data_IF_502405409498
#
_entry.id   IF_502405409498
#
_cell.length_a   1.000
_cell.length_b   1.000
_cell.length_c   1.000
_cell.angle_alpha   90.00
_cell.angle_beta   90.00
_cell.angle_gamma   90.00
#
_symmetry.space_group_name_H-M   'P 1'
#
loop_
_entity.id
_entity.type
_entity.pdbx_description
1 polymer ?
#
# COMPACT_ATOMS: atom_id res chain seq x y z
N UNK A 1 -1.90 -22.23 -17.62
CA UNK A 1 -1.14 -21.19 -17.58
C UNK A 1 -1.62 -19.81 -17.04
N UNK A 2 -1.78 -20.01 -15.84
CA UNK A 2 -2.07 -19.11 -14.65
C UNK A 2 -2.40 -17.54 -15.11
N UNK A 3 -2.75 -16.94 -15.94
CA UNK A 3 -2.54 -15.19 -16.08
C UNK A 3 -2.34 -14.88 -14.53
N UNK A 4 -1.55 -14.46 -14.20
CA UNK A 4 -1.49 -13.54 -12.98
C UNK A 4 -2.46 -12.64 -12.44
N UNK A 5 -3.57 -12.60 -11.58
CA UNK A 5 -4.40 -11.47 -11.42
C UNK A 5 -3.20 -10.10 -11.40
N UNK A 6 -2.22 -10.63 -10.41
CA UNK A 6 -1.16 -9.40 -10.43
C UNK A 6 -1.04 -8.21 -11.78
N UNK A 7 -0.60 -9.16 -13.00
CA UNK A 7 -0.77 -8.24 -14.15
C UNK A 7 -1.55 -7.00 -14.86
N UNK A 8 -2.78 -7.62 -14.98
CA UNK A 8 -4.21 -6.72 -14.84
C UNK A 8 -4.24 -5.62 -13.79
N UNK A 9 -4.11 -5.71 -12.35
CA UNK A 9 -4.22 -5.08 -11.30
C UNK A 9 -2.92 -3.49 -11.64
N UNK A 10 -1.78 -4.18 -12.13
CA UNK A 10 -0.52 -3.26 -12.52
C UNK A 10 -1.26 -2.70 -13.80
N UNK A 11 -1.48 -3.11 -14.95
CA UNK A 11 -1.75 -2.29 -15.67
C UNK A 11 -3.11 -1.42 -15.50
N UNK A 12 -4.23 -2.04 -14.36
CA UNK A 12 -5.34 -0.66 -14.41
C UNK A 12 -4.60 0.56 -13.58
N UNK A 13 -3.82 -0.22 -12.47
CA UNK A 13 -3.12 0.55 -11.33
C UNK A 13 -2.43 2.04 -12.38
N UNK A 14 -1.56 1.74 -13.17
CA UNK A 14 -0.77 2.46 -14.23
C UNK A 14 -1.70 3.51 -15.18
N UNK A 15 -2.76 2.80 -15.89
CA UNK A 15 -3.04 4.01 -17.05
C UNK A 15 -4.58 4.49 -15.75
N UNK A 16 -4.89 3.88 -14.85
CA UNK A 16 -5.53 4.74 -13.63
C UNK A 16 -4.56 5.78 -13.01
N UNK A 17 -3.51 5.73 -12.64
CA UNK A 17 -2.82 6.90 -12.20
C UNK A 17 -2.32 8.27 -12.91
N UNK A 18 -2.45 8.35 -14.13
CA UNK A 18 -2.47 9.44 -15.09
C UNK A 18 -3.26 9.92 -15.15
N UNK A 19 -4.76 9.31 -15.22
CA UNK A 19 -6.01 9.79 -14.83
C UNK A 19 -6.73 10.42 -13.86
N UNK A 20 -5.99 9.56 -12.64
CA UNK A 20 -6.48 10.54 -11.18
C UNK A 20 -5.59 11.38 -11.25
N UNK A 21 -4.26 11.90 -11.43
CA UNK A 21 -3.64 13.05 -11.61
C UNK A 21 -4.24 14.02 -12.07
N UNK A 22 -4.69 13.59 -13.57
CA UNK A 22 -5.69 14.76 -13.86
C UNK A 22 -6.63 15.02 -13.71
N UNK A 23 -7.69 13.93 -12.68
CA UNK A 23 -8.64 14.57 -12.11
C UNK A 23 -8.32 15.33 -10.49
N UNK A 24 -6.92 14.82 -10.09
CA UNK A 24 -6.57 15.91 -8.99
C UNK A 24 -6.39 17.20 -9.07
N UNK A 25 -5.71 17.79 -10.93
CA UNK A 25 -4.94 18.79 -10.98
C UNK A 25 -6.65 19.68 -11.58
N UNK A 26 -7.29 18.72 -12.29
CA UNK A 26 -8.63 19.29 -12.87
C UNK A 26 -9.24 19.44 -11.14
N UNK A 27 -9.74 19.20 -10.43
CA UNK A 27 -10.32 19.33 -9.14
C UNK A 27 -9.83 20.46 -8.14
N UNK A 28 -8.37 20.57 -7.73
CA UNK A 28 -7.81 21.46 -7.25
C UNK A 28 -7.62 22.88 -8.48
N UNK A 29 -8.03 22.91 -9.68
CA UNK A 29 -7.90 23.95 -10.56
C UNK A 29 -9.22 24.76 -10.17
N UNK A 30 -10.65 23.89 -10.24
CA UNK A 30 -11.57 23.75 -10.36
C UNK A 30 -12.24 24.48 -8.57
N UNK A 31 -11.71 24.08 -7.86
CA UNK A 31 -12.09 24.09 -6.55
C UNK A 31 -11.29 25.95 -6.40
N UNK A 32 -9.80 25.88 -6.98
CA UNK A 32 -9.37 27.53 -6.82
C UNK A 32 -10.20 28.66 -7.33
N UNK A 33 -10.21 28.01 -9.05
CA UNK A 33 -11.17 29.26 -9.38
C UNK A 33 -12.96 29.51 -8.84
N UNK A 34 -13.52 28.51 -8.63
CA UNK A 34 -14.88 28.56 -7.64
C UNK A 34 -14.76 29.36 -6.60
N UNK A 35 -14.04 28.88 -6.17
CA UNK A 35 -13.29 29.88 -4.44
C UNK A 35 -13.15 31.15 -4.88
N UNK A 36 -11.91 30.98 -5.48
CA UNK A 36 -12.01 32.71 -5.71
C UNK A 36 -12.39 33.82 -6.46
N UNK A 37 -13.37 33.38 -7.82
CA UNK A 37 -13.81 34.05 -8.42
C UNK A 37 -15.74 34.05 -8.00
N UNK A 38 -16.09 33.17 -7.22
CA UNK A 38 -17.33 33.29 -7.16
C UNK A 38 -17.67 33.68 -5.54
N UNK A 39 -16.74 33.24 -4.71
CA UNK A 39 -17.27 33.35 -2.92
C UNK A 39 -16.57 33.84 -2.43
N UNK A 40 -15.67 35.23 -2.81
CA UNK A 40 -14.57 35.87 -2.06
C UNK A 40 -14.53 35.80 -0.79
N UNK A 41 -14.31 34.55 -0.16
CA UNK A 41 -14.26 34.42 1.46
C UNK A 41 -12.72 33.51 1.16
N UNK A 42 -11.99 34.13 2.01
CA UNK A 42 -10.38 34.06 1.55
C UNK A 42 -10.09 32.91 2.81
N UNK A 43 -10.57 32.71 3.71
CA UNK A 43 -9.64 31.98 4.87
C UNK A 43 -10.10 29.89 4.50
N UNK A 44 -11.42 29.60 4.38
CA UNK A 44 -11.69 28.10 5.23
C UNK A 44 -11.08 27.29 4.19
N UNK A 45 -10.80 27.65 2.71
CA UNK A 45 -11.27 26.21 1.45
C UNK A 45 -9.44 25.71 1.71
N UNK A 46 -8.53 26.48 2.34
CA UNK A 46 -7.11 25.61 1.60
C UNK A 46 -6.75 24.34 2.29
N UNK A 47 -7.78 24.35 3.48
CA UNK A 47 -7.66 22.80 4.37
C UNK A 47 -8.01 21.34 3.31
N UNK A 48 -8.94 22.19 2.39
CA UNK A 48 -9.38 21.41 1.33
C UNK A 48 -8.36 20.36 0.29
N UNK A 49 -7.53 21.69 -0.16
CA UNK A 49 -6.02 21.51 -0.58
C UNK A 49 -5.52 19.84 -0.11
N UNK A 50 -5.37 19.65 1.31
CA UNK A 50 -4.90 18.59 1.81
C UNK A 50 -5.41 17.32 1.57
N UNK A 51 -6.56 17.07 1.79
CA UNK A 51 -7.26 16.30 1.09
C UNK A 51 -6.92 15.22 -0.42
N UNK A 52 -7.07 16.57 -1.11
CA UNK A 52 -6.59 16.09 -2.77
C UNK A 52 -4.84 15.94 -2.19
N UNK A 53 -4.08 16.63 -1.88
CA UNK A 53 -2.57 16.20 -1.69
C UNK A 53 -2.42 14.68 -1.16
N UNK A 54 -3.14 14.48 0.14
CA UNK A 54 -2.56 12.83 0.72
C UNK A 54 -3.31 11.83 -0.01
N UNK A 55 -4.69 12.25 -0.71
CA UNK A 55 -5.18 11.37 -1.75
C UNK A 55 -4.08 11.36 -2.86
N UNK A 56 -3.36 11.90 -3.42
CA UNK A 56 -2.22 11.84 -4.35
C UNK A 56 -0.99 10.89 -3.42
N UNK A 57 -0.77 11.45 -2.37
CA UNK A 57 0.44 11.06 -2.21
C UNK A 57 0.34 9.72 -1.79
N UNK A 58 -1.07 8.79 -1.63
CA UNK A 58 -1.21 7.39 -1.72
C UNK A 58 -0.96 6.81 -2.85
N UNK A 59 -1.09 7.39 -3.65
CA UNK A 59 -0.93 6.88 -5.04
C UNK A 59 0.68 7.06 -5.60
N UNK A 60 0.90 8.09 -5.40
CA UNK A 60 2.53 8.77 -5.93
C UNK A 60 3.18 8.72 -4.85
N UNK A 61 3.53 8.40 -3.59
CA UNK A 61 4.06 8.60 -2.48
C UNK A 61 4.75 9.57 -2.60
N UNK A 62 6.03 9.63 -2.43
CA UNK A 62 7.26 11.04 -1.95
C UNK A 62 7.14 11.87 -3.43
N UNK A 63 6.31 11.12 -4.58
CA UNK A 63 6.51 12.39 -5.44
C UNK A 63 5.21 13.42 -5.55
N UNK A 64 4.24 12.90 -4.73
CA UNK A 64 3.41 14.10 -4.34
C UNK A 64 3.96 15.37 -3.58
N UNK A 65 5.05 15.31 -2.96
CA UNK A 65 5.29 16.80 -3.47
C UNK A 65 5.60 17.56 -4.30
N UNK A 66 5.94 17.33 -5.74
CA UNK A 66 6.03 17.82 -6.58
C UNK A 66 4.52 18.46 -7.35
N UNK A 67 3.53 17.69 -6.93
CA UNK A 67 2.18 18.11 -6.85
C UNK A 67 2.24 19.51 -5.91
N UNK A 68 2.10 19.07 -4.56
CA UNK A 68 2.20 20.69 -4.17
C UNK A 68 3.09 21.37 -4.26
N UNK A 69 4.07 21.24 -4.71
CA UNK A 69 4.92 22.74 -5.20
C UNK A 69 4.13 23.39 -5.98
N UNK A 70 3.68 22.39 -7.35
CA UNK A 70 2.80 22.90 -8.18
C UNK A 70 1.63 24.24 -8.00
N UNK A 71 0.76 22.99 -7.62
CA UNK A 71 -0.29 23.75 -6.72
C UNK A 71 -0.19 24.81 -5.52
N UNK A 72 1.28 25.19 -4.63
CA UNK A 72 1.84 26.19 -4.25
C UNK A 72 2.18 27.43 -4.70
N UNK A 73 2.81 27.30 -5.75
CA UNK A 73 2.85 28.09 -6.74
C UNK A 73 1.75 28.50 -7.32
N UNK A 74 0.89 28.08 -7.89
CA UNK A 74 -0.07 28.43 -8.58
C UNK A 74 -1.17 29.42 -7.65
N UNK A 75 -0.94 29.21 -6.30
CA UNK A 75 -2.07 29.62 -5.44
C UNK A 75 -1.64 31.28 -4.82
N UNK A 76 -0.32 31.12 -5.02
CA UNK A 76 0.56 32.36 -4.62
C UNK A 76 0.31 33.73 -5.94
N UNK A 77 0.36 32.76 -7.43
CA UNK A 77 0.44 33.40 -8.42
C UNK A 77 -1.01 33.95 -8.85
N UNK A 78 -1.96 33.52 -8.61
CA UNK A 78 -3.25 33.86 -8.66
C UNK A 78 -3.61 34.67 -7.90
N UNK A 79 -3.27 34.38 -5.91
CA UNK A 79 -3.42 35.77 -5.46
C UNK A 79 -2.43 37.22 -5.82
N UNK A 80 -1.32 36.48 -6.26
CA UNK A 80 -1.34 38.09 -6.47
C UNK A 80 -1.53 38.88 -7.70
N UNK A 81 -2.34 37.90 -8.40
CA UNK A 81 -2.79 39.18 -9.85
C UNK A 81 -3.95 39.38 -9.43
N UNK A 82 -5.20 38.98 -8.44
CA UNK A 82 -6.35 39.18 -7.74
C UNK A 82 -5.98 40.55 -6.84
N UNK A 83 -4.87 40.68 -5.74
CA UNK A 83 -4.95 41.63 -4.82
C UNK A 83 -3.57 42.71 -5.44
N UNK A 84 -2.86 42.41 -5.95
CA UNK A 84 -1.86 43.01 -6.78
C UNK A 84 -0.55 43.07 -5.58
N UNK A 85 -0.49 42.60 -4.65
CA UNK A 85 0.92 42.35 -3.52
C UNK A 85 1.14 41.05 -3.31
N UNK A 86 2.15 40.69 -2.46
CA UNK A 86 2.35 39.92 -2.03
C UNK A 86 2.45 39.84 -0.57
N UNK A 87 1.21 38.99 0.39
CA UNK A 87 1.22 38.66 1.42
C UNK A 87 1.92 37.59 2.12
N UNK A 88 2.06 37.47 3.45
CA UNK A 88 2.59 36.35 3.89
C UNK A 88 1.41 35.18 3.94
N UNK A 89 0.39 35.00 4.10
CA UNK A 89 -0.45 34.23 4.24
C UNK A 89 -0.56 33.23 2.94
N UNK A 90 -0.73 33.72 1.72
CA UNK A 90 -0.62 32.43 0.31
C UNK A 90 0.94 31.61 0.85
N UNK A 91 1.80 32.67 1.07
CA UNK A 91 3.30 31.96 1.60
C UNK A 91 3.26 30.64 2.20
N UNK A 92 3.01 30.92 3.14
CA UNK A 92 2.82 30.15 4.75
C UNK A 92 2.00 28.82 4.32
N UNK A 93 0.86 29.05 3.44
CA UNK A 93 0.80 27.77 3.23
C UNK A 93 0.65 27.02 1.79
N UNK A 94 1.06 27.72 0.99
CA UNK A 94 2.27 26.66 -0.26
C UNK A 94 3.22 26.07 0.33
N UNK A 95 3.92 26.66 1.87
CA UNK A 95 5.06 25.94 2.45
C UNK A 95 4.55 24.53 3.47
N UNK A 96 2.79 24.70 4.07
CA UNK A 96 2.63 23.73 4.92
C UNK A 96 2.06 22.89 3.66
N UNK A 97 1.81 23.34 2.62
CA UNK A 97 0.65 22.28 1.73
C UNK A 97 2.17 21.14 1.27
N UNK A 98 3.34 21.76 0.96
CA UNK A 98 4.49 20.92 0.43
C UNK A 98 4.73 20.15 1.94
N UNK A 99 4.94 20.64 2.86
CA UNK A 99 5.17 19.51 4.47
C UNK A 99 4.30 18.96 4.73
N UNK A 100 2.67 19.20 4.24
CA UNK A 100 2.10 17.57 4.18
C UNK A 100 2.39 16.89 2.81
N UNK A 101 2.38 17.14 1.87
CA UNK A 101 2.81 16.20 1.06
C UNK A 101 3.95 15.43 1.40
N UNK A 102 5.00 16.07 1.49
CA UNK A 102 6.36 15.13 2.45
C UNK A 102 5.81 14.58 3.18
N UNK A 103 5.18 14.66 3.98
CA UNK A 103 4.62 13.86 5.44
C UNK A 103 3.92 12.41 4.99
N UNK A 104 3.28 12.90 4.24
CA UNK A 104 2.41 12.13 3.54
C UNK A 104 2.43 11.01 3.02
N UNK A 105 3.64 11.50 2.14
CA UNK A 105 4.21 10.73 0.91
C UNK A 105 5.08 9.97 1.60
N UNK A 106 6.44 10.70 2.41
CA UNK A 106 7.11 9.51 3.07
C UNK A 106 6.35 8.13 4.03
N UNK A 107 5.68 8.72 4.59
CA UNK A 107 4.52 8.06 5.45
C UNK A 107 4.08 6.63 4.57
N UNK A 108 3.82 6.98 3.16
CA UNK A 108 2.53 5.94 2.57
C UNK A 108 4.22 5.00 2.24
N UNK A 109 5.11 5.76 1.54
CA UNK A 109 6.51 5.65 1.05
C UNK A 109 6.85 3.85 2.20
N UNK A 110 6.95 4.32 3.55
CA UNK A 110 6.99 3.90 4.89
C UNK A 110 6.51 2.53 5.17
N UNK A 111 4.94 3.03 5.27
CA UNK A 111 4.17 1.73 5.11
C UNK A 111 4.24 0.67 3.87
N UNK A 112 4.25 1.14 2.96
CA UNK A 112 4.30 0.33 1.62
C UNK A 112 5.89 -0.97 1.72
N UNK A 113 6.83 0.27 2.03
CA UNK A 113 8.00 -0.90 2.22
C UNK A 113 8.05 -1.97 3.31
N UNK A 114 7.27 -1.65 5.08
CA UNK A 114 7.03 -2.39 5.91
C UNK A 114 5.55 -3.72 5.33
N UNK A 115 4.53 -3.01 4.44
CA UNK A 115 3.77 -4.40 4.38
C UNK A 115 4.43 -5.38 3.13
N UNK A 116 5.04 -5.04 2.23
CA UNK A 116 6.00 -5.57 1.32
C UNK A 116 6.86 -6.84 2.32
N UNK A 117 7.79 -6.26 3.28
CA UNK A 117 8.63 -6.92 4.50
C UNK A 117 7.98 -7.65 4.79
N UNK A 118 6.71 -7.49 4.98
CA UNK A 118 5.37 -8.36 6.00
C UNK A 118 4.92 -9.69 5.14
N UNK A 119 4.67 -9.26 3.82
CA UNK A 119 4.52 -10.65 3.19
C UNK A 119 5.05 -11.23 2.43
N UNK A 120 6.50 -10.79 2.57
CA UNK A 120 7.72 -11.96 2.05
C UNK A 120 8.13 -12.88 3.75
N UNK A 121 8.21 -12.00 4.46
CA UNK A 121 8.19 -13.16 5.66
C UNK A 121 6.73 -13.97 5.99
N UNK A 122 5.63 -13.83 5.95
CA UNK A 122 4.50 -14.75 5.77
C UNK A 122 4.84 -15.85 4.44
N UNK A 123 5.56 -15.40 3.76
CA UNK A 123 5.81 -16.64 2.39
C UNK A 123 6.51 -17.43 2.98
N UNK A 124 7.48 -17.06 3.65
CA UNK A 124 9.27 -18.09 3.99
C UNK A 124 8.57 -19.18 5.26
N UNK A 125 7.34 -18.38 6.00
CA UNK A 125 7.06 -19.04 7.39
C UNK A 125 5.77 -19.93 6.81
N UNK A 126 5.45 -19.87 5.47
CA UNK A 126 4.05 -20.82 5.08
C UNK A 126 5.41 -21.92 4.56
N UNK A 127 5.97 -21.78 3.67
CA UNK A 127 6.85 -22.65 2.87
C UNK A 127 7.49 -23.25 4.08
N UNK A 128 8.15 -23.37 5.18
CA UNK A 128 8.64 -23.76 6.58
C UNK A 128 8.17 -24.57 6.98
N UNK A 129 6.59 -23.93 7.47
CA UNK A 129 5.44 -24.83 7.71
C UNK A 129 4.86 -25.95 7.42
N UNK A 130 4.83 -25.70 5.95
CA UNK A 130 4.54 -26.81 4.84
C UNK A 130 5.73 -28.13 4.76
N UNK A 131 6.97 -27.30 4.70
CA UNK A 131 7.78 -28.71 5.00
C UNK A 131 8.09 -29.23 6.42
N UNK A 132 7.49 -28.76 7.27
CA UNK A 132 7.67 -29.35 8.38
C UNK A 132 6.52 -30.22 8.90
N UNK A 133 5.41 -29.88 8.05
CA UNK A 133 3.83 -31.10 8.08
C UNK A 133 4.31 -32.47 7.11
N UNK A 134 5.23 -31.84 6.05
CA UNK A 134 5.40 -32.84 5.08
C UNK A 134 6.43 -33.94 5.69
N UNK A 135 7.39 -33.59 6.77
CA UNK A 135 8.10 -34.15 7.84
C UNK A 135 7.37 -35.08 8.62
N UNK A 136 6.61 -34.74 8.98
CA UNK A 136 5.50 -34.83 9.88
C UNK A 136 4.68 -36.21 9.74
N UNK A 137 3.99 -35.44 8.63
CA UNK A 137 3.59 -37.07 8.13
C UNK A 137 4.22 -37.89 7.38
N UNK A 138 5.62 -37.58 6.72
CA UNK A 138 6.57 -38.89 6.83
C UNK A 138 6.93 -39.68 7.84
N UNK A 139 6.78 -39.58 8.44
CA UNK A 139 7.38 -39.69 10.10
C UNK A 139 5.77 -40.34 10.40
N UNK A 140 4.91 -39.85 11.02
CA UNK A 140 4.11 -41.07 10.69
C UNK A 140 3.62 -42.01 10.49
N UNK A 141 3.66 -41.93 8.81
CA UNK A 141 3.44 -42.86 8.14
C UNK A 141 4.67 -44.66 8.69
N UNK A 142 5.74 -43.59 8.22
CA UNK A 142 6.49 -44.77 8.81
C UNK A 142 6.39 -45.59 10.17
N UNK A 143 6.08 -44.71 11.23
CA UNK A 143 5.83 -44.48 12.60
C UNK A 143 4.52 -46.28 12.42
N UNK A 144 3.58 -45.86 11.95
CA UNK A 144 2.47 -46.57 11.57
C UNK A 144 2.79 -47.94 10.77
N UNK A 145 3.87 -48.07 9.73
CA UNK A 145 4.58 -48.96 9.55
C UNK A 145 5.12 -49.84 10.25
N UNK A 146 5.87 -49.18 10.37
CA UNK A 146 6.79 -50.09 11.81
C UNK A 146 6.10 -50.85 13.28
N UNK A 147 4.86 -49.82 13.58
CA UNK A 147 4.23 -50.48 14.69
C UNK A 147 3.20 -51.65 14.19
N UNK A 148 2.77 -51.67 12.82
CA UNK A 148 2.35 -53.37 12.39
C UNK A 148 3.02 -54.22 12.10
N UNK A 149 4.45 -53.70 11.76
CA UNK A 149 5.37 -55.17 11.42
C UNK A 149 5.77 -55.64 12.57
N UNK A 150 6.07 -54.64 13.65
CA UNK A 150 6.57 -55.30 15.02
C UNK A 150 5.28 -56.25 15.48
N UNK A 151 4.17 -55.48 15.57
CA UNK A 151 3.03 -56.44 15.68
C UNK A 151 3.14 -57.66 14.77
N UNK A 152 2.76 -57.90 13.57
CA UNK A 152 3.18 -58.96 13.14
C UNK A 152 4.29 -59.62 13.33
N UNK A 153 5.28 -59.24 13.53
CA UNK A 153 5.98 -60.38 14.29
C UNK A 153 6.01 -60.49 15.50
N UNK A 154 5.70 -60.07 16.18
CA UNK A 154 5.25 -60.80 17.89
C UNK A 154 3.93 -61.88 17.75
N UNK A 155 2.78 -61.26 16.40
CA UNK A 155 1.90 -62.15 17.20
C UNK A 155 2.30 -63.71 16.19
N UNK A 156 3.60 -63.62 14.89
CA UNK A 156 3.73 -64.93 14.78
C UNK A 156 4.30 -65.65 15.85
N UNK A 157 5.59 -64.92 16.55
CA UNK A 157 6.46 -65.76 17.13
C UNK A 157 5.30 -66.12 18.20
N UNK A 158 4.03 -65.50 19.08
CA UNK A 158 2.80 -66.54 19.89
C UNK A 158 2.38 -67.25 18.92
N UNK A 159 2.07 -67.52 17.64
CA UNK A 159 1.78 -68.63 16.83
C UNK A 159 2.28 -69.89 16.94
N UNK A 160 3.64 -69.75 16.73
CA UNK A 160 4.63 -70.64 16.59
C UNK A 160 4.76 -71.45 18.70
N UNK A 161 4.78 -70.69 19.58
CA UNK A 161 4.94 -71.03 21.10
C UNK A 161 3.36 -71.73 21.00
N UNK A 162 2.53 -71.06 20.41
CA UNK A 162 0.96 -71.99 21.23
C UNK A 162 1.35 -73.43 20.58
N UNK A 163 1.65 -74.01 18.91
CA UNK A 163 1.67 -75.24 18.30
C UNK A 163 2.57 -75.92 18.41
N UNK A 164 3.49 -75.48 19.52
CA UNK A 164 4.48 -76.27 20.12
C UNK A 164 4.45 -76.82 21.59
#
# INVERSE_FOLDING_TARGET
MPIKIDDFCQVFIIKSKVRSLIFFILLGVLLEIIVHYYLKIPYAYTHLFYLIIILAAIWFKRYAVYLAFFFGMLHIFVFYLNEGFLSFEPVLRAIMLCVIAFIAGSVVECMTHFRDELAFQNQELETTKEAFRMANKKLNLLSSITRHDILNHLTSLLGYMDIS
#
